data_IF_728457307360
#
_entry.id   IF_728457307360
#
_cell.length_a   1.000
_cell.length_b   1.000
_cell.length_c   1.000
_cell.angle_alpha   90.00
_cell.angle_beta   90.00
_cell.angle_gamma   90.00
#
_symmetry.space_group_name_H-M   'P 1'
#
loop_
_entity.id
_entity.type
_entity.pdbx_description
1 polymer ?
#
# COMPACT_ATOMS: atom_id res chain seq x y z
N UNK A 1 -16.30 17.60 6.46
CA UNK A 1 -15.21 16.16 6.52
C UNK A 1 -15.96 15.33 5.08
N UNK A 2 -16.88 15.73 3.47
CA UNK A 2 -17.41 14.73 2.93
C UNK A 2 -16.51 14.05 1.76
N UNK A 3 -15.14 14.98 1.49
CA UNK A 3 -14.41 14.93 0.34
C UNK A 3 -13.21 13.24 0.64
N UNK A 4 -13.09 13.35 1.84
CA UNK A 4 -11.77 12.28 2.01
C UNK A 4 -12.44 11.02 2.13
N UNK A 5 -13.69 10.82 2.51
CA UNK A 5 -14.48 9.38 2.59
C UNK A 5 -15.05 9.35 1.77
N UNK A 6 -15.39 10.02 0.31
CA UNK A 6 -15.89 9.90 -1.16
C UNK A 6 -14.28 9.37 -2.14
N UNK A 7 -13.15 10.51 -1.51
CA UNK A 7 -12.22 9.87 -2.14
C UNK A 7 -11.63 8.41 -1.91
N UNK A 8 -11.61 8.26 -1.10
CA UNK A 8 -11.08 6.72 -0.34
C UNK A 8 -12.03 5.65 -0.77
N UNK A 9 -13.38 5.80 -0.99
CA UNK A 9 -14.25 4.78 -1.32
C UNK A 9 -14.34 4.86 -3.06
N UNK A 10 -13.98 5.85 -3.67
CA UNK A 10 -13.86 5.93 -5.15
C UNK A 10 -12.29 5.11 -5.62
N UNK A 11 -10.87 5.32 -4.76
CA UNK A 11 -9.85 4.72 -4.76
C UNK A 11 -10.09 3.15 -4.75
N UNK A 12 -10.81 2.85 -3.31
CA UNK A 12 -11.00 1.22 -3.27
C UNK A 12 -11.74 0.54 -4.74
N UNK A 13 -12.87 1.30 -5.20
CA UNK A 13 -13.87 0.96 -6.37
C UNK A 13 -12.45 0.74 -7.45
N UNK A 14 -11.80 1.88 -7.74
CA UNK A 14 -11.05 1.84 -8.80
C UNK A 14 -9.72 0.73 -9.04
N UNK A 15 -9.46 0.27 -7.53
CA UNK A 15 -8.27 -0.36 -7.20
C UNK A 15 -8.51 -1.60 -7.54
N UNK A 16 -9.92 -2.28 -6.99
CA UNK A 16 -10.44 -3.55 -7.20
C UNK A 16 -10.69 -4.43 -8.41
N UNK A 17 -10.09 -3.31 -9.51
CA UNK A 17 -10.03 -4.11 -11.33
C UNK A 17 -8.81 -3.83 -11.58
N UNK A 18 -7.58 -3.35 -10.43
CA UNK A 18 -6.48 -3.65 -10.88
C UNK A 18 -5.77 -4.84 -10.80
N UNK A 19 -5.06 -5.22 -11.25
CA UNK A 19 -3.67 -6.11 -11.04
C UNK A 19 -3.01 -6.28 -9.78
N UNK A 20 -2.50 -7.25 -9.48
CA UNK A 20 -1.30 -7.09 -8.01
C UNK A 20 -0.42 -6.31 -8.51
N UNK A 21 0.57 -6.26 -9.57
CA UNK A 21 1.80 -5.60 -10.56
C UNK A 21 1.31 -4.39 -10.27
N UNK A 22 0.01 -3.95 -10.86
CA UNK A 22 -0.16 -2.12 -11.10
C UNK A 22 -0.09 -1.76 -9.76
N UNK A 23 -0.76 -2.50 -8.92
CA UNK A 23 -1.15 -1.72 -7.49
C UNK A 23 0.69 -2.04 -7.08
N UNK A 24 1.53 -3.03 -7.31
CA UNK A 24 2.99 -2.53 -6.64
C UNK A 24 3.35 -1.75 -7.43
N UNK A 25 3.11 -1.38 -8.02
CA UNK A 25 4.17 -0.10 -9.62
C UNK A 25 3.13 1.01 -8.92
N UNK A 26 1.95 1.11 -8.40
CA UNK A 26 1.54 2.32 -7.67
C UNK A 26 1.93 2.96 -6.35
N UNK A 27 1.84 1.77 -5.68
CA UNK A 27 2.57 1.60 -3.83
C UNK A 27 3.96 2.70 -4.49
N UNK A 28 4.77 1.79 -5.56
CA UNK A 28 6.27 2.01 -5.55
C UNK A 28 6.34 3.68 -6.34
N UNK A 29 5.51 4.06 -6.98
CA UNK A 29 5.43 5.98 -7.23
C UNK A 29 5.10 6.47 -6.47
N UNK A 30 4.05 6.03 -5.72
CA UNK A 30 3.57 6.90 -4.64
C UNK A 30 4.02 7.32 -3.44
N UNK A 31 5.25 6.05 -2.80
CA UNK A 31 6.37 6.30 -1.68
C UNK A 31 7.58 6.84 -2.66
N UNK A 32 7.83 6.97 -3.46
CA UNK A 32 9.00 7.82 -4.38
C UNK A 32 8.97 9.19 -4.06
N UNK A 33 7.45 9.75 -4.92
CA UNK A 33 6.84 10.91 -5.34
C UNK A 33 6.76 11.58 -4.20
N UNK A 34 7.34 12.35 -3.37
CA UNK A 34 6.87 13.60 -2.31
C UNK A 34 6.05 14.79 -2.67
N UNK A 35 5.41 15.12 -3.90
CA UNK A 35 4.17 16.24 -4.40
C UNK A 35 3.01 15.19 -4.10
N UNK A 36 2.43 14.26 -2.68
CA UNK A 36 1.27 14.06 -2.62
C UNK A 36 0.53 14.74 -1.64
N UNK A 37 1.22 15.04 -0.56
CA UNK A 37 0.32 16.04 0.93
C UNK A 37 -0.39 14.40 1.71
N UNK A 38 -1.35 15.61 1.82
CA UNK A 38 -2.57 14.53 3.04
C UNK A 38 -2.91 13.20 1.96
N UNK A 39 -3.14 13.67 0.73
CA UNK A 39 -3.87 12.43 -0.15
C UNK A 39 -3.55 11.34 0.03
N UNK A 40 -2.05 11.52 0.13
CA UNK A 40 -1.35 10.24 -0.09
C UNK A 40 -0.87 9.59 0.76
N UNK A 41 -1.63 9.35 1.98
CA UNK A 41 -1.70 8.47 2.84
C UNK A 41 -2.87 7.76 2.75
N UNK A 42 -4.46 8.34 2.66
CA UNK A 42 -5.67 8.21 2.07
C UNK A 42 -5.28 7.09 0.62
N UNK A 43 -4.39 7.51 -0.28
CA UNK A 43 -4.10 6.57 -1.50
C UNK A 43 -3.68 5.24 -1.14
N UNK A 44 -2.54 5.49 -0.77
CA UNK A 44 -1.55 4.36 -0.21
C UNK A 44 -2.58 3.24 0.63
N UNK A 45 -3.62 4.14 2.22
CA UNK A 45 -4.09 3.08 2.93
C UNK A 45 -5.15 2.34 1.78
N UNK A 46 -5.73 3.03 0.81
CA UNK A 46 -6.77 2.40 -0.19
C UNK A 46 -5.61 0.65 -1.29
N UNK A 47 -4.59 1.50 -1.06
CA UNK A 47 -3.53 0.65 -2.22
C UNK A 47 -3.54 -0.98 -1.44
N UNK A 48 -2.87 -0.48 0.08
CA UNK A 48 -2.55 -1.37 0.86
C UNK A 48 -4.12 -2.38 1.50
N UNK A 49 -5.28 -1.71 1.67
CA UNK A 49 -6.71 -2.15 1.45
C UNK A 49 -7.02 -3.26 0.30
N UNK A 50 -6.41 -2.72 -0.96
CA UNK A 50 -7.36 -3.60 -2.07
C UNK A 50 -5.74 -5.18 -1.93
N UNK A 51 -4.75 -4.84 -1.20
CA UNK A 51 -3.89 -6.17 -1.35
C UNK A 51 -4.52 -7.22 -0.65
N UNK A 52 -4.69 -6.51 0.78
CA UNK A 52 -5.12 -7.49 1.39
C UNK A 52 -6.31 -7.69 1.13
N UNK A 53 -7.44 -7.37 0.51
CA UNK A 53 -8.50 -8.02 -0.40
C UNK A 53 -8.33 -8.95 -1.02
N UNK A 54 -7.03 -8.93 -1.77
CA UNK A 54 -6.83 -10.21 -2.90
C UNK A 54 -5.85 -11.09 -2.37
N UNK A 55 -5.81 -11.19 -1.26
CA UNK A 55 -5.16 -12.59 0.14
C UNK A 55 -3.37 -12.51 -0.11
N UNK A 56 -2.89 -11.03 -0.38
CA UNK A 56 -1.79 -11.23 -0.44
C UNK A 56 -1.23 -10.89 1.17
N UNK A 57 0.01 -11.43 1.26
CA UNK A 57 0.65 -11.32 3.05
C UNK A 57 1.02 -10.01 3.09
N UNK A 58 1.10 -9.12 4.05
CA UNK A 58 1.53 -8.14 4.35
C UNK A 58 2.33 -7.92 5.54
N UNK A 59 2.58 -8.90 6.41
CA UNK A 59 3.24 -9.45 7.38
C UNK A 59 4.84 -8.33 7.77
N UNK A 60 5.45 -8.08 6.22
CA UNK A 60 6.89 -7.29 6.41
C UNK A 60 6.79 -6.33 6.01
N UNK A 61 5.53 -5.50 5.62
CA UNK A 61 5.38 -4.23 5.82
C UNK A 61 4.31 -3.26 6.41
N UNK A 62 3.08 -4.34 7.10
CA UNK A 62 2.42 -3.77 8.40
C UNK A 62 2.98 -4.72 9.72
N UNK A 63 2.91 -4.11 11.15
CA UNK A 63 3.62 -3.84 12.40
C UNK A 63 2.26 -3.84 12.81
N UNK A 64 2.02 -4.90 14.01
CA UNK A 64 0.57 -4.39 14.88
C UNK A 64 1.56 -4.63 16.28
N UNK A 65 1.15 -3.09 16.94
CA UNK A 65 2.22 -3.33 18.39
C UNK A 65 1.09 -2.71 19.22
N UNK A 66 0.69 -2.90 20.14
CA UNK A 66 -0.20 -2.60 21.50
C UNK A 66 -1.29 -1.69 21.24
N UNK A 67 -2.27 -2.27 19.92
CA UNK A 67 -3.29 -1.43 19.16
C UNK A 67 -2.98 -1.27 18.37
N UNK A 68 -2.08 -0.12 17.65
CA UNK A 68 -1.77 0.56 16.81
C UNK A 68 -1.22 0.30 16.05
N UNK A 69 -1.45 -0.10 14.68
CA UNK A 69 -1.02 -0.79 13.75
C UNK A 69 -0.41 0.24 12.47
N UNK A 70 1.17 0.28 12.20
CA UNK A 70 2.16 0.72 11.23
C UNK A 70 2.12 0.24 10.24
N UNK A 71 2.74 1.02 9.18
CA UNK A 71 2.47 0.45 7.80
C UNK A 71 3.77 1.32 6.88
N UNK A 72 5.11 -0.13 7.24
CA UNK A 72 5.85 0.65 6.50
C UNK A 72 5.72 1.44 4.93
N UNK A 73 6.50 3.13 5.17
CA UNK A 73 6.20 4.11 3.70
C UNK A 73 7.76 3.53 2.65
N UNK A 74 7.57 2.34 2.40
CA UNK A 74 8.61 1.65 1.18
C UNK A 74 8.36 1.41 -0.15
N UNK A 75 9.07 1.48 -1.26
CA UNK A 75 8.99 0.09 -2.27
C UNK A 75 9.00 -1.40 -1.76
N UNK A 76 8.09 -1.51 -2.60
CA UNK A 76 7.71 -3.30 -2.43
C UNK A 76 7.45 -3.79 -4.01
N UNK A 77 7.97 -5.30 -3.29
CA UNK A 77 8.00 -6.35 -4.81
C UNK A 77 7.15 -7.42 -4.28
N UNK A 78 6.66 -8.39 -5.03
CA UNK A 78 5.92 -9.42 -4.54
C UNK A 78 6.93 -10.75 -5.12
N UNK A 79 6.65 -11.85 -4.13
CA UNK A 79 7.61 -12.90 -3.58
C UNK A 79 6.82 -13.84 -3.15
N UNK A 80 6.78 -14.88 -4.11
CA UNK A 80 5.48 -16.04 -3.83
C UNK A 80 3.66 -15.24 -3.74
N UNK A 81 3.66 -14.92 -2.54
CA UNK A 81 2.38 -14.48 -2.21
C UNK A 81 2.26 -13.39 -1.16
N UNK A 82 3.86 -12.79 -1.10
CA UNK A 82 4.32 -11.51 0.18
C UNK A 82 4.95 -10.31 -0.60
N UNK A 83 4.35 -9.58 -0.06
CA UNK A 83 4.65 -8.25 -0.36
C UNK A 83 6.26 -7.95 0.82
N UNK A 84 7.27 -8.03 0.15
CA UNK A 84 8.38 -7.62 0.59
C UNK A 84 9.18 -6.31 0.13
N UNK A 85 9.86 -5.31 1.22
CA UNK A 85 10.70 -4.11 0.98
C UNK A 85 11.72 -4.04 -0.22
N UNK A 86 11.38 -3.92 -1.02
CA UNK A 86 12.86 -3.88 -1.93
C UNK A 86 14.69 -3.27 -1.22
N UNK A 87 14.17 -2.49 0.27
CA UNK A 87 15.62 -3.01 0.70
C UNK A 87 15.88 -3.75 1.56
N UNK A 88 14.83 -4.96 1.90
CA UNK A 88 15.55 -6.25 1.84
C UNK A 88 16.58 -6.95 1.73
N UNK A 89 16.41 -6.33 -0.04
CA UNK A 89 17.52 -6.89 -1.12
C UNK A 89 19.22 -6.43 -0.68
N UNK A 90 19.45 -5.45 0.47
CA UNK A 90 20.85 -5.05 0.92
C UNK A 90 21.32 -5.64 2.11
N UNK A 91 20.87 -6.95 2.19
CA UNK A 91 21.74 -8.10 3.06
C UNK A 91 22.42 -8.68 2.49
N UNK A 92 23.69 -8.79 1.48
CA UNK A 92 24.07 -9.29 1.01
C UNK A 92 25.45 -9.65 1.95
#
# INVERSE_FOLDING_TARGET
MSTTRSFYQHLLEKFSSYSTEELIQLNNETVQNQGWGSSRATFRTAIIAAFSKKGIDLSHIVTKNDGFTSISSVPVKLVENTLIPISYDLKS
#
